data_IF_142169660065
#
_entry.id   IF_142169660065
#
_cell.length_a   1.000
_cell.length_b   1.000
_cell.length_c   1.000
_cell.angle_alpha   90.00
_cell.angle_beta   90.00
_cell.angle_gamma   90.00
#
_symmetry.space_group_name_H-M   'P 1'
#
loop_
_entity.id
_entity.type
_entity.pdbx_description
1 polymer ?
#
# COMPACT_ATOMS: atom_id res chain seq x y z
N UNK A 1 1.69 -18.64 -28.50
CA UNK A 1 0.37 -18.57 -28.03
C UNK A 1 0.02 -16.63 -27.80
N UNK A 2 -1.22 -16.29 -28.04
CA UNK A 2 -1.28 -14.88 -27.81
C UNK A 2 -2.33 -15.16 -26.73
N UNK A 3 -2.39 -14.59 -25.40
CA UNK A 3 -3.66 -15.01 -24.40
C UNK A 3 -3.91 -13.42 -24.35
N UNK A 4 -5.31 -13.14 -23.92
CA UNK A 4 -6.27 -12.19 -23.63
C UNK A 4 -6.15 -12.34 -21.61
N UNK A 5 -5.31 -12.01 -21.00
CA UNK A 5 -5.87 -11.48 -19.35
C UNK A 5 -6.94 -10.39 -19.13
N UNK A 6 -7.79 -11.18 -18.28
CA UNK A 6 -8.68 -10.06 -17.71
C UNK A 6 -8.30 -9.84 -16.31
N UNK A 7 -8.70 -8.47 -15.62
CA UNK A 7 -8.18 -8.62 -14.00
C UNK A 7 -9.25 -7.94 -13.63
N UNK A 8 -9.95 -8.52 -13.05
CA UNK A 8 -11.07 -8.21 -11.58
C UNK A 8 -10.94 -8.01 -10.79
N UNK A 9 -10.64 -6.81 -9.68
CA UNK A 9 -9.96 -6.66 -8.61
C UNK A 9 -11.51 -5.12 -7.97
N UNK A 10 -11.31 -5.32 -6.73
CA UNK A 10 -11.75 -4.37 -6.10
C UNK A 10 -11.20 -3.18 -6.44
N UNK A 11 -12.53 -1.96 -6.25
CA UNK A 11 -12.56 -0.51 -6.66
C UNK A 11 -11.69 -0.09 -5.45
N UNK A 12 -11.01 1.20 -5.30
CA UNK A 12 -10.29 1.70 -4.20
C UNK A 12 -11.98 2.11 -3.22
N UNK A 13 -11.29 1.68 -1.88
CA UNK A 13 -12.09 1.68 -0.47
C UNK A 13 -11.93 2.77 0.08
N UNK A 14 -12.78 3.79 1.14
CA UNK A 14 -12.49 4.72 2.14
C UNK A 14 -14.31 4.47 2.92
N UNK A 15 -13.96 4.01 3.84
CA UNK A 15 -15.28 3.66 4.77
C UNK A 15 -15.04 4.55 5.91
N UNK A 16 -15.93 4.52 7.04
CA UNK A 16 -15.41 5.24 8.39
C UNK A 16 -14.64 4.36 9.25
N UNK A 17 -14.60 3.31 8.96
CA UNK A 17 -13.61 1.89 9.56
C UNK A 17 -12.55 1.67 8.72
N UNK A 18 -11.39 1.74 8.62
CA UNK A 18 -10.41 1.17 7.54
C UNK A 18 -9.79 0.58 8.02
N UNK A 19 -9.44 -0.93 7.66
CA UNK A 19 -8.26 -2.20 8.52
C UNK A 19 -7.58 -2.35 7.41
N UNK A 20 -6.59 -3.55 7.41
CA UNK A 20 -5.46 -3.79 6.75
C UNK A 20 -6.08 -4.00 5.63
N UNK A 21 -7.19 -4.74 5.45
CA UNK A 21 -8.26 -5.26 4.09
C UNK A 21 -7.50 -4.43 3.07
N UNK A 22 -8.20 -3.29 4.05
CA UNK A 22 -8.75 -1.89 3.21
C UNK A 22 -7.71 -1.36 2.64
N UNK A 23 -6.37 -0.97 3.06
CA UNK A 23 -4.95 -0.91 2.86
C UNK A 23 -4.55 -1.59 2.03
N UNK A 24 -4.21 -2.78 1.39
CA UNK A 24 -3.61 -3.80 0.94
C UNK A 24 -4.93 -3.86 -0.42
N UNK A 25 -5.98 -3.44 -0.45
CA UNK A 25 -6.92 -3.12 -1.91
C UNK A 25 -6.55 -1.94 -1.96
N UNK A 26 -6.37 -0.56 -1.56
CA UNK A 26 -6.07 0.66 -1.82
C UNK A 26 -4.66 0.72 -2.07
N UNK A 27 -3.69 -0.08 -1.62
CA UNK A 27 -1.93 -0.32 -2.14
C UNK A 27 -2.40 -1.16 -3.79
N UNK A 28 -2.76 -1.78 -3.78
CA UNK A 28 -3.69 -2.44 -5.30
C UNK A 28 -3.83 -1.50 -6.35
N UNK A 29 -4.62 -0.75 -5.95
CA UNK A 29 -4.84 0.67 -6.67
C UNK A 29 -4.16 1.21 -6.96
N UNK A 30 -3.47 1.50 -5.77
CA UNK A 30 -2.51 2.75 -6.62
C UNK A 30 -1.21 2.01 -7.24
N UNK A 31 -1.18 0.76 -7.13
CA UNK A 31 -0.09 -0.01 -7.89
C UNK A 31 -0.53 0.09 -9.23
N UNK A 32 -1.97 -0.40 -9.61
CA UNK A 32 -2.38 -0.29 -10.97
C UNK A 32 -2.39 0.92 -11.91
N UNK A 33 -2.78 2.11 -10.61
CA UNK A 33 -2.57 3.15 -11.08
C UNK A 33 -1.54 3.64 -11.90
N UNK A 34 0.08 3.42 -10.69
CA UNK A 34 1.46 3.68 -11.24
C UNK A 34 1.46 2.62 -12.46
N UNK A 35 0.58 1.54 -12.97
CA UNK A 35 1.09 0.76 -14.35
C UNK A 35 0.56 1.52 -14.96
N UNK A 36 -0.49 2.20 -14.79
CA UNK A 36 -1.05 2.93 -16.38
C UNK A 36 -0.26 4.38 -16.75
N UNK A 37 0.04 4.69 -15.85
CA UNK A 37 1.04 6.46 -15.67
C UNK A 37 2.29 5.27 -16.57
N UNK A 38 3.01 5.17 -16.03
CA UNK A 38 3.43 4.53 -16.53
C UNK A 38 3.75 3.81 -18.18
N UNK A 39 2.48 2.85 -18.53
CA UNK A 39 2.68 2.99 -20.04
C UNK A 39 1.80 3.50 -20.19
N UNK A 40 1.32 4.59 -19.73
CA UNK A 40 1.01 5.60 -21.09
C UNK A 40 1.97 6.64 -21.45
N UNK A 41 2.39 6.85 -20.23
CA UNK A 41 3.86 8.06 -20.75
C UNK A 41 4.72 6.74 -21.69
N UNK A 42 5.10 5.79 -21.57
CA UNK A 42 5.64 5.03 -22.57
C UNK A 42 5.31 5.01 -24.06
N UNK A 43 3.78 5.50 -23.91
CA UNK A 43 3.25 5.02 -25.51
C UNK A 43 2.84 6.54 -26.17
N UNK A 44 2.83 7.29 -24.74
CA UNK A 44 3.38 8.85 -25.65
C UNK A 44 5.02 8.85 -26.11
N UNK A 45 5.80 8.57 -25.42
CA UNK A 45 6.89 8.88 -25.39
C UNK A 45 7.46 8.02 -27.19
N UNK A 46 6.82 7.42 -27.34
CA UNK A 46 6.87 6.60 -27.84
C UNK A 46 6.48 7.22 -30.08
N UNK A 47 5.04 7.74 -29.43
CA UNK A 47 4.12 8.82 -30.61
C UNK A 47 5.13 9.64 -30.95
N UNK A 48 5.47 10.37 -29.56
CA UNK A 48 6.27 11.60 -29.96
C UNK A 48 7.60 11.55 -30.41
N UNK A 49 8.74 10.21 -30.03
CA UNK A 49 9.73 10.08 -31.10
C UNK A 49 9.50 9.61 -32.62
N UNK A 50 8.21 9.12 -32.52
CA UNK A 50 7.97 8.79 -34.52
C UNK A 50 7.98 10.17 -34.70
N UNK A 51 7.36 11.31 -34.48
CA UNK A 51 6.38 12.25 -35.15
C UNK A 51 8.12 13.46 -35.12
N UNK A 52 8.99 13.30 -34.09
CA UNK A 52 10.46 14.02 -33.95
C UNK A 52 9.44 15.11 -33.13
N UNK A 53 8.43 14.96 -32.67
CA UNK A 53 8.41 16.02 -31.58
C UNK A 53 8.51 15.56 -29.83
N UNK A 54 9.36 16.85 -29.54
CA UNK A 54 9.45 17.19 -27.89
C UNK A 54 8.81 17.65 -27.28
N UNK A 55 7.59 16.70 -26.13
CA UNK A 55 7.15 17.14 -25.10
C UNK A 55 6.90 16.50 -23.83
N UNK A 56 6.50 17.69 -23.02
CA UNK A 56 7.30 17.67 -21.80
C UNK A 56 5.98 17.36 -20.96
N UNK A 57 5.64 16.04 -21.27
CA UNK A 57 4.42 15.99 -20.50
C UNK A 57 4.19 15.73 -18.82
N UNK A 58 3.70 16.44 -18.20
CA UNK A 58 4.23 16.22 -16.67
C UNK A 58 2.48 15.63 -16.71
N UNK A 59 2.78 14.31 -15.51
CA UNK A 59 2.17 13.55 -15.04
C UNK A 59 1.90 13.61 -13.26
N UNK A 60 0.80 13.54 -12.97
CA UNK A 60 0.43 13.72 -11.32
C UNK A 60 1.33 12.00 -11.11
N UNK A 61 2.71 11.54 -10.44
CA UNK A 61 2.62 10.42 -10.48
C UNK A 61 2.61 10.17 -8.70
N UNK A 62 1.85 8.67 -8.57
CA UNK A 62 1.53 8.23 -7.27
C UNK A 62 3.02 7.38 -6.91
N UNK A 63 3.95 7.41 -7.31
CA UNK A 63 5.49 6.77 -6.96
C UNK A 63 5.54 6.99 -5.30
N UNK A 64 5.38 8.32 -4.90
CA UNK A 64 5.55 8.50 -3.27
C UNK A 64 4.66 7.74 -2.55
N UNK A 65 3.27 7.80 -3.03
CA UNK A 65 2.30 6.84 -2.16
C UNK A 65 2.76 5.80 -2.00
N UNK A 66 3.14 5.24 -2.91
CA UNK A 66 3.74 3.65 -3.04
C UNK A 66 5.08 3.63 -1.95
N UNK A 67 6.24 4.57 -2.56
CA UNK A 67 6.83 4.51 -1.54
C UNK A 67 6.78 4.26 0.04
N UNK A 68 5.75 5.18 0.10
CA UNK A 68 5.01 5.52 1.68
C UNK A 68 4.32 3.79 2.44
N UNK A 69 4.08 3.35 1.22
CA UNK A 69 3.18 2.01 1.96
C UNK A 69 4.60 1.01 1.16
N UNK A 70 5.10 0.49 1.13
CA UNK A 70 5.92 -0.63 0.44
C UNK A 70 7.70 -0.60 0.49
N UNK A 71 7.98 0.85 0.34
CA UNK A 71 9.57 0.85 0.22
C UNK A 71 10.20 0.20 1.85
N UNK A 72 11.30 -0.61 0.97
CA UNK A 72 12.26 -1.50 1.40
C UNK A 72 13.46 -0.59 1.44
N UNK A 73 14.35 0.35 0.66
CA UNK A 73 15.01 1.14 0.39
C UNK A 73 15.76 1.77 1.52
N UNK A 74 16.96 1.13 2.03
CA UNK A 74 17.99 1.91 3.10
C UNK A 74 18.14 3.92 2.70
N UNK A 75 17.53 4.14 1.54
CA UNK A 75 18.45 5.92 1.94
C UNK A 75 16.91 6.38 2.12
N UNK A 76 15.58 5.74 1.70
CA UNK A 76 14.05 6.48 1.38
C UNK A 76 13.83 6.09 2.43
N UNK A 77 14.15 4.79 3.61
CA UNK A 77 13.88 4.39 4.47
C UNK A 77 12.25 3.65 4.14
N UNK A 78 11.84 2.52 5.47
CA UNK A 78 10.94 1.64 5.43
C UNK A 78 9.58 2.28 5.53
N UNK A 79 8.85 1.83 4.11
CA UNK A 79 7.36 1.74 4.15
C UNK A 79 6.63 0.96 5.19
N UNK A 80 5.41 1.19 5.18
CA UNK A 80 4.13 1.27 6.51
C UNK A 80 4.30 -0.63 6.17
N UNK A 81 4.58 -1.50 5.49
CA UNK A 81 3.86 -2.65 5.50
C UNK A 81 5.62 -3.27 5.46
N UNK A 82 6.58 -2.98 5.50
CA UNK A 82 8.02 -3.31 5.59
C UNK A 82 8.26 -3.43 7.58
N UNK A 83 7.17 -1.80 7.51
CA UNK A 83 7.57 -1.44 10.00
C UNK A 83 6.69 -2.82 9.94
N UNK A 84 5.15 -2.99 9.35
CA UNK A 84 4.34 -3.99 9.91
C UNK A 84 5.11 -5.41 9.84
N UNK A 85 5.91 -5.99 8.99
CA UNK A 85 6.54 -7.40 9.03
C UNK A 85 7.50 -7.24 10.09
N UNK A 86 8.55 -5.87 10.67
CA UNK A 86 9.35 -6.35 11.40
C UNK A 86 8.42 -6.37 12.98
N UNK A 87 7.47 -5.82 13.07
CA UNK A 87 6.69 -6.19 14.62
C UNK A 87 6.19 -7.23 14.18
N UNK A 88 5.91 -7.74 13.24
CA UNK A 88 5.49 -9.45 13.45
C UNK A 88 6.06 -10.10 13.88
N UNK A 89 7.56 -9.93 12.96
CA UNK A 89 8.84 -10.81 13.34
C UNK A 89 8.99 -11.06 15.06
N UNK A 90 8.96 -9.55 15.82
CA UNK A 90 9.14 -9.35 17.07
C UNK A 90 8.14 -10.54 17.80
N UNK A 91 9.07 -10.91 19.08
CA UNK A 91 8.37 -11.64 19.91
C UNK A 91 7.53 -11.09 21.05
N UNK A 92 7.92 -9.46 20.96
CA UNK A 92 7.44 -8.54 21.72
C UNK A 92 6.67 -7.39 20.86
N UNK A 93 7.05 -7.90 19.60
CA UNK A 93 6.29 -7.08 18.61
C UNK A 93 4.14 -6.17 18.94
N UNK A 94 4.26 -5.44 18.92
CA UNK A 94 2.36 -5.04 19.03
C UNK A 94 2.39 -4.17 18.02
N UNK A 95 0.79 -3.29 17.76
CA UNK A 95 0.43 -2.66 16.75
C UNK A 95 0.42 -1.20 17.55
N UNK A 96 0.16 -0.73 19.24
CA UNK A 96 0.81 -0.03 19.38
C UNK A 96 2.05 0.66 18.68
N UNK A 97 3.16 -0.71 18.89
CA UNK A 97 4.54 -0.16 18.69
C UNK A 97 4.62 -0.11 17.21
N UNK A 98 4.15 -0.64 16.51
CA UNK A 98 3.92 -0.69 15.30
C UNK A 98 3.58 0.98 14.36
N UNK A 99 2.68 1.66 14.90
CA UNK A 99 1.99 2.74 14.90
C UNK A 99 2.95 3.45 15.23
N UNK A 100 3.53 3.53 16.36
CA UNK A 100 4.68 4.82 16.84
C UNK A 100 5.79 4.27 16.24
N UNK A 101 5.75 3.38 15.14
CA UNK A 101 7.15 2.98 14.24
C UNK A 101 6.75 3.62 12.96
N UNK A 102 5.78 3.94 12.59
CA UNK A 102 5.03 4.66 11.22
C UNK A 102 4.81 6.20 11.39
N UNK A 103 4.77 6.88 12.88
CA UNK A 103 4.88 8.26 13.03
C UNK A 103 6.22 8.63 13.18
N UNK A 104 7.13 7.98 14.15
CA UNK A 104 8.33 8.14 13.89
C UNK A 104 8.80 8.53 12.61
N UNK A 105 9.01 7.30 11.98
CA UNK A 105 9.49 7.10 10.23
C UNK A 105 8.88 7.90 9.62
N UNK A 106 7.86 8.83 9.19
CA UNK A 106 6.88 10.12 8.57
C UNK A 106 6.82 11.07 9.19
N UNK A 107 6.78 11.24 10.20
CA UNK A 107 7.09 12.23 11.26
C UNK A 107 8.79 13.14 10.66
N UNK A 108 9.50 12.66 9.69
CA UNK A 108 10.70 13.49 9.41
C UNK A 108 10.74 13.40 8.12
N UNK A 109 9.40 12.61 6.82
CA UNK A 109 9.55 12.62 6.00
C UNK A 109 8.97 13.45 5.16
N UNK A 110 9.84 14.01 3.94
CA UNK A 110 9.60 15.56 3.16
C UNK A 110 8.55 15.01 2.05
N UNK A 111 7.98 14.04 2.10
CA UNK A 111 6.98 13.68 1.47
C UNK A 111 5.57 13.72 2.23
N UNK A 112 4.55 14.63 2.12
CA UNK A 112 3.37 14.26 3.17
C UNK A 112 2.31 13.65 3.12
N UNK A 113 2.74 12.60 2.12
CA UNK A 113 1.37 11.90 2.07
C UNK A 113 1.17 10.45 3.48
N UNK A 114 1.90 10.51 4.32
CA UNK A 114 1.51 10.03 5.83
C UNK A 114 1.27 11.19 6.78
N UNK A 115 0.03 10.69 6.95
CA UNK A 115 -0.60 11.95 8.33
C UNK A 115 -0.69 11.29 9.50
N UNK A 116 0.18 12.04 10.41
CA UNK A 116 -0.46 11.50 12.34
C UNK A 116 -1.50 11.98 12.09
N UNK A 117 -2.78 11.43 12.99
CA UNK A 117 -3.72 12.01 13.34
C UNK A 117 -3.99 12.48 14.60
N UNK A 118 -4.31 13.82 14.76
CA UNK A 118 -4.71 14.58 16.44
C UNK A 118 -5.24 13.85 17.33
N UNK A 119 -6.08 13.27 16.73
CA UNK A 119 -7.21 12.02 18.26
C UNK A 119 -6.58 10.90 17.45
N UNK A 120 -6.72 9.99 18.40
CA UNK A 120 -6.65 8.49 18.48
C UNK A 120 -5.13 8.00 18.17
N UNK A 121 -4.16 8.68 18.03
CA UNK A 121 -2.59 8.63 17.05
C UNK A 121 -2.27 7.36 17.22
N UNK A 122 -3.04 7.02 18.72
CA UNK A 122 -2.09 5.33 19.07
C UNK A 122 -2.36 4.49 18.58
N UNK A 123 -3.38 4.52 17.42
CA UNK A 123 -4.01 3.30 16.73
C UNK A 123 -4.71 3.42 15.23
N UNK A 124 -4.06 4.53 14.83
CA UNK A 124 -4.62 5.27 13.45
C UNK A 124 -3.07 6.05 13.30
N UNK A 125 -3.66 5.67 11.42
CA UNK A 125 -2.84 6.92 10.42
C UNK A 125 -3.28 6.65 9.58
N UNK A 126 -3.46 8.06 8.75
CA UNK A 126 -4.12 8.41 7.60
C UNK A 126 -2.84 8.53 6.76
N UNK A 127 -3.26 8.06 4.94
CA UNK A 127 -3.03 8.51 3.89
C UNK A 127 -3.41 9.19 2.93
N UNK A 128 -2.59 10.26 2.37
CA UNK A 128 -3.85 10.81 1.15
C UNK A 128 -3.24 10.21 0.18
N UNK A 129 -4.03 9.34 -0.37
CA UNK A 129 -3.68 8.42 -1.63
C UNK A 129 -4.34 9.23 -2.61
N UNK A 130 -4.03 9.25 -4.44
CA UNK A 130 -4.23 9.57 -5.32
C UNK A 130 -5.95 10.05 -5.51
N UNK A 131 -6.60 8.90 -4.81
CA UNK A 131 -7.64 9.22 -5.25
C UNK A 131 -8.60 10.62 -4.12
N UNK A 132 -8.34 9.91 -2.74
CA UNK A 132 -8.92 10.63 -1.25
C UNK A 132 -7.98 10.55 -0.45
N UNK A 133 -7.80 11.00 1.11
CA UNK A 133 -7.39 10.65 2.42
C UNK A 133 -7.84 9.49 2.84
N UNK A 134 -7.53 8.01 3.36
CA UNK A 134 -8.55 7.17 4.17
C UNK A 134 -7.24 7.30 5.00
N UNK A 135 -8.32 7.01 6.33
CA UNK A 135 -7.63 7.21 7.60
C UNK A 135 -7.66 5.60 7.99
N UNK A 136 -6.56 4.74 8.73
CA UNK A 136 -6.57 3.82 8.64
C UNK A 136 -6.78 3.20 10.16
N UNK A 137 -7.07 2.20 10.64
CA UNK A 137 -7.10 1.97 12.07
C UNK A 137 -6.27 0.61 12.44
N UNK A 138 -4.95 0.76 13.30
CA UNK A 138 -3.77 -0.15 13.01
C UNK A 138 -4.59 -1.30 14.38
N UNK A 139 -5.53 -1.40 14.87
CA UNK A 139 -5.82 -2.21 15.73
C UNK A 139 -5.94 -3.34 14.81
N UNK A 140 -5.19 -4.88 15.32
CA UNK A 140 -5.30 -6.10 15.17
C UNK A 140 -4.67 -6.25 14.03
N UNK A 141 -3.60 -5.55 13.34
CA UNK A 141 -3.46 -5.50 11.56
C UNK A 141 -1.88 -6.50 12.23
N UNK A 142 -1.39 -6.85 13.20
CA UNK A 142 -0.31 -7.60 13.34
C UNK A 142 -1.10 -9.01 13.25
N UNK A 143 -2.18 -9.39 14.14
CA UNK A 143 -2.82 -10.71 14.12
C UNK A 143 -3.20 -10.77 12.83
N UNK A 144 -4.15 -10.11 12.34
CA UNK A 144 -4.34 -10.17 10.69
C UNK A 144 -3.13 -10.59 9.53
N UNK A 145 -1.97 -10.26 9.86
CA UNK A 145 -0.97 -10.20 9.13
C UNK A 145 -0.16 -11.64 9.48
N UNK A 146 -0.01 -11.87 10.40
CA UNK A 146 0.34 -13.46 10.85
C UNK A 146 -0.85 -14.46 11.10
N UNK A 147 -1.90 -14.35 10.34
CA UNK A 147 -3.03 -15.02 10.32
C UNK A 147 -2.64 -16.19 9.24
N UNK A 148 -1.74 -16.97 9.81
CA UNK A 148 -1.55 -18.08 8.77
C UNK A 148 -2.31 -19.64 9.30
N UNK A 149 -3.37 -19.80 8.67
CA UNK A 149 -4.04 -21.47 8.96
C UNK A 149 -2.74 -22.34 8.95
N UNK A 150 -3.23 -22.70 10.51
CA UNK A 150 -2.38 -23.99 10.88
C UNK A 150 -1.98 -25.11 9.72
N UNK A 151 -1.35 -25.59 9.53
CA UNK A 151 -1.06 -26.69 8.91
C UNK A 151 -2.21 -28.06 8.56
N UNK A 152 -2.60 -28.12 9.68
CA UNK A 152 -3.28 -29.15 10.21
C UNK A 152 -4.81 -29.04 9.66
N UNK A 153 -5.23 -27.61 9.62
CA UNK A 153 -5.84 -27.32 8.67
C UNK A 153 -6.65 -27.57 7.63
N UNK A 154 -5.07 -27.32 7.02
CA UNK A 154 -4.68 -27.42 5.18
C UNK A 154 -5.20 -28.91 4.78
N UNK A 155 -4.37 -29.76 6.38
CA UNK A 155 -4.75 -31.47 5.52
C UNK A 155 -5.45 -32.15 5.54
N UNK A 156 -6.77 -31.52 6.48
CA UNK A 156 -8.15 -31.90 6.93
C UNK A 156 -8.74 -32.23 5.47
N UNK A 157 -8.95 -33.04 5.23
CA UNK A 157 -9.94 -33.48 4.18
C UNK A 157 -10.87 -32.90 4.06
N UNK A 158 -11.64 -32.31 3.25
CA UNK A 158 -12.81 -31.73 3.20
C UNK A 158 -13.90 -32.52 3.52
N UNK A 159 -14.64 -32.62 4.66
CA UNK A 159 -15.64 -33.27 4.98
C UNK A 159 -17.28 -32.20 4.47
N UNK A 160 -16.84 -32.55 2.98
CA UNK A 160 -18.40 -32.44 2.27
C UNK A 160 -19.57 -33.74 3.19
N UNK A 161 -20.25 -33.29 4.09
CA UNK A 161 -20.84 -34.37 4.40
C UNK A 161 -22.28 -34.02 3.36
#
# INVERSE_FOLDING_TARGET
MRFAGVLDIFGFEAFKLNSLEQLFINYCNERLHQFFIEAAFKREQAMCSEEGITIAIKFQDNAHILATIDSQDAKLGLGVLPLLEEQCGLQSGSNEAFTQSCHRRFGKSPVKCYVEPKMAAREHFEILHSCCPVRYCTAHFREKNMDVMPSEVLQAPSKRT
#
